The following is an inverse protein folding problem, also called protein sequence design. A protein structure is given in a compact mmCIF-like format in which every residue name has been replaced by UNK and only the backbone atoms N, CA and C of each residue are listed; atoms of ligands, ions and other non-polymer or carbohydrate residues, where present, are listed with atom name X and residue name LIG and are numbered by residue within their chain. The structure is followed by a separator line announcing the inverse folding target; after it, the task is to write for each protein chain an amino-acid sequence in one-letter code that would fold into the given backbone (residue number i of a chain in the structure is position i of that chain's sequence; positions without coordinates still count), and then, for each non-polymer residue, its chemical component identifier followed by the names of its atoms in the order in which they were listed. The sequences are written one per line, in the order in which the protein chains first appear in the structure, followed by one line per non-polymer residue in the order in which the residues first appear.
data_IF_193210239556
#
_entry.id   IF_193210239556
#
_cell.length_a   1.000
_cell.length_b   1.000
_cell.length_c   1.000
_cell.angle_alpha   90.00
_cell.angle_beta   90.00
_cell.angle_gamma   90.00
#
_symmetry.space_group_name_H-M   'P 1'
#
loop_
_entity.id
_entity.type
_entity.pdbx_description
1 polymer ?
#
# COMPACT_ATOMS: atom_id res chain seq x y z
N UNK A 1 14.38 -6.52 -4.21
CA UNK A 1 14.59 -5.95 -5.31
C UNK A 1 14.80 -3.97 -5.43
N UNK A 2 14.88 -3.17 -6.60
CA UNK A 2 14.85 -1.85 -6.53
C UNK A 2 13.85 -1.53 -7.25
N UNK A 3 13.65 0.03 -7.18
CA UNK A 3 13.07 0.95 -7.93
C UNK A 3 13.51 1.44 -8.98
N UNK A 4 13.12 2.17 -10.23
CA UNK A 4 13.99 2.27 -11.57
C UNK A 4 15.01 2.91 -11.10
N UNK A 5 16.25 3.38 -11.84
CA UNK A 5 17.34 4.07 -11.55
C UNK A 5 16.84 5.77 -12.09
N UNK A 6 16.34 5.92 -12.67
CA UNK A 6 15.80 6.85 -13.26
C UNK A 6 14.21 7.33 -12.43
N UNK A 7 14.13 7.02 -11.50
CA UNK A 7 13.21 7.38 -10.31
C UNK A 7 13.17 8.65 -9.71
N UNK A 8 12.70 9.54 -8.75
CA UNK A 8 13.10 11.18 -8.08
C UNK A 8 13.12 10.23 -6.96
N UNK A 9 12.92 9.44 -6.72
CA UNK A 9 13.88 8.54 -5.43
C UNK A 9 14.62 7.17 -6.11
N UNK A 10 15.38 7.11 -6.48
CA UNK A 10 16.29 6.35 -7.61
C UNK A 10 16.64 5.15 -6.07
N UNK A 11 16.63 3.57 -7.14
CA UNK A 11 16.94 2.79 -6.84
C UNK A 11 16.35 2.53 -4.81
N UNK A 12 15.27 2.82 -4.72
CA UNK A 12 14.19 2.59 -3.52
C UNK A 12 14.30 0.94 -3.07
N UNK A 13 14.85 0.61 -2.30
CA UNK A 13 14.34 -1.01 -1.88
C UNK A 13 12.62 -1.57 -2.16
N UNK A 14 12.45 -2.24 -2.76
CA UNK A 14 10.99 -2.83 -2.95
C UNK A 14 11.38 -4.32 -3.05
N UNK A 15 9.81 -4.53 -3.68
CA UNK A 15 9.51 -6.11 -3.73
C UNK A 15 8.92 -6.19 -4.83
N UNK A 16 8.36 -7.29 -5.59
CA UNK A 16 7.39 -7.59 -6.90
C UNK A 16 6.35 -8.47 -6.37
N UNK A 17 5.47 -8.65 -6.53
CA UNK A 17 4.20 -9.73 -6.47
C UNK A 17 4.01 -10.46 -7.59
N UNK A 18 4.58 -10.04 -8.69
CA UNK A 18 4.74 -10.95 -10.02
C UNK A 18 4.55 -12.12 -10.13
N UNK A 19 5.47 -12.73 -9.20
CA UNK A 19 5.19 -14.35 -8.70
C UNK A 19 4.62 -15.04 -7.27
N UNK A 20 4.34 -13.76 -6.69
CA UNK A 20 3.27 -14.07 -5.43
C UNK A 20 1.94 -15.24 -5.62
N UNK A 21 2.17 -15.94 -4.97
CA UNK A 21 0.87 -16.92 -4.93
C UNK A 21 0.29 -16.63 -2.81
N UNK A 22 -0.99 -15.96 -3.20
CA UNK A 22 -1.44 -15.74 -1.95
C UNK A 22 -2.56 -16.32 -1.29
N UNK A 23 -3.22 -17.24 -0.32
CA UNK A 23 -4.17 -17.79 -0.33
C UNK A 23 -4.56 -16.98 1.30
N UNK A 24 -5.58 -16.51 1.59
CA UNK A 24 -6.76 -16.37 2.70
C UNK A 24 -7.65 -16.77 3.00
N UNK A 25 -8.27 -16.90 4.15
CA UNK A 25 -10.03 -17.36 4.36
C UNK A 25 -10.46 -15.77 4.91
N UNK A 26 -9.77 -14.40 4.59
CA UNK A 26 -10.42 -13.58 4.81
C UNK A 26 -10.26 -12.13 3.95
N UNK A 27 -9.14 -12.86 3.22
CA UNK A 27 -9.02 -11.35 1.83
C UNK A 27 -8.64 -11.92 0.56
N UNK A 28 -8.83 -11.11 -0.48
CA UNK A 28 -8.53 -11.61 -1.64
C UNK A 28 -7.56 -11.10 -2.25
N UNK A 29 -6.01 -11.35 -2.73
CA UNK A 29 -5.14 -10.18 -3.24
C UNK A 29 -4.98 -10.51 -4.06
N UNK A 30 -4.82 -9.46 -4.90
CA UNK A 30 -4.77 -9.56 -6.85
C UNK A 30 -3.84 -8.02 -6.67
N UNK A 31 -2.32 -8.38 -7.02
CA UNK A 31 -1.34 -7.61 -7.65
C UNK A 31 -1.40 -7.74 -9.04
N UNK A 32 -0.90 -6.10 -9.50
CA UNK A 32 -0.41 -6.10 -10.94
C UNK A 32 0.69 -5.55 -11.18
N UNK A 33 1.51 -5.43 -11.66
CA UNK A 33 2.88 -4.69 -12.09
C UNK A 33 3.28 -4.77 -13.57
N UNK A 34 2.78 -3.08 -13.71
CA UNK A 34 2.39 -2.95 -15.24
C UNK A 34 4.30 -2.82 -16.14
N UNK A 35 4.79 -2.39 -15.30
CA UNK A 35 6.58 -2.22 -15.45
C UNK A 35 7.70 -2.49 -14.48
N UNK A 36 8.92 -3.42 -15.33
CA UNK A 36 9.46 -3.59 -14.45
C UNK A 36 10.58 -2.18 -14.40
N UNK A 37 11.46 -2.10 -13.27
CA UNK A 37 13.03 -0.73 -13.97
C UNK A 37 12.95 -0.36 -14.51
N UNK A 38 13.27 -1.39 -15.29
CA UNK A 38 13.81 -0.67 -17.18
C UNK A 38 12.77 -0.15 -17.80
N UNK A 39 11.36 0.19 -16.74
CA UNK A 39 10.31 0.59 -17.77
C UNK A 39 9.79 -0.31 -19.14
N UNK A 40 10.40 -1.64 -18.86
CA UNK A 40 9.47 -2.39 -19.90
C UNK A 40 8.18 -3.01 -19.18
N UNK A 41 7.28 -3.65 -20.21
CA UNK A 41 6.18 -4.13 -19.56
C UNK A 41 5.97 -5.51 -19.16
N UNK A 42 5.64 -5.64 -17.91
CA UNK A 42 5.93 -7.24 -17.18
C UNK A 42 4.90 -7.30 -17.16
N UNK A 43 3.33 -7.02 -16.45
CA UNK A 43 1.68 -7.60 -16.50
C UNK A 43 1.24 -7.06 -17.33
N UNK A 44 0.56 -7.70 -18.40
CA UNK A 44 -0.64 -6.51 -18.45
C UNK A 44 -1.86 -6.60 -17.36
N UNK A 45 -2.51 -5.49 -17.28
CA UNK A 45 -3.58 -5.13 -16.50
C UNK A 45 -4.88 -5.86 -17.28
N UNK A 46 -5.63 -6.87 -15.83
CA UNK A 46 -7.10 -6.97 -16.03
C UNK A 46 -8.06 -6.23 -16.61
N UNK A 47 -9.26 -7.02 -17.13
CA UNK A 47 -10.16 -6.26 -17.89
C UNK A 47 -10.69 -5.17 -16.28
N UNK A 48 -11.35 -5.86 -15.43
CA UNK A 48 -11.24 -6.14 -13.97
C UNK A 48 -10.59 -4.47 -13.50
N UNK A 49 -9.28 -4.31 -13.64
CA UNK A 49 -8.27 -3.62 -12.79
C UNK A 49 -8.30 -2.32 -13.31
N UNK A 50 -8.54 -2.49 -14.95
CA UNK A 50 -8.40 -1.64 -16.25
C UNK A 50 -9.74 -0.35 -16.32
N UNK A 51 -10.65 -1.36 -15.51
CA UNK A 51 -12.47 -0.31 -15.30
C UNK A 51 -11.80 -0.25 -14.34
N UNK A 52 -11.52 -0.47 -13.08
CA UNK A 52 -11.40 0.09 -11.86
C UNK A 52 -10.50 1.44 -11.86
N UNK A 53 -8.93 1.25 -12.34
CA UNK A 53 -7.94 2.39 -12.85
C UNK A 53 -9.22 3.74 -13.45
N UNK A 54 -9.83 3.37 -14.82
CA UNK A 54 -10.48 4.42 -15.30
C UNK A 54 -11.37 5.09 -14.80
N UNK A 55 -11.96 4.39 -13.77
CA UNK A 55 -13.30 5.10 -13.01
C UNK A 55 -12.40 5.91 -11.57
N UNK A 56 -11.19 5.40 -11.61
CA UNK A 56 -10.94 6.01 -10.09
C UNK A 56 -9.44 6.77 -9.97
N UNK A 57 -8.76 6.67 -10.95
CA UNK A 57 -7.18 7.37 -11.57
C UNK A 57 -7.84 8.77 -12.32
N UNK A 58 -9.07 9.50 -11.86
CA UNK A 58 -9.25 10.71 -12.58
C UNK A 58 -9.63 11.35 -11.25
N UNK A 59 -9.87 12.90 -11.48
CA UNK A 59 -10.69 13.56 -10.68
C UNK A 59 -11.78 13.73 -10.33
N UNK A 60 -12.53 13.51 -9.36
CA UNK A 60 -11.85 14.24 -8.30
C UNK A 60 -10.75 13.30 -7.14
N UNK A 61 -11.10 12.04 -7.93
CA UNK A 61 -9.93 10.65 -7.04
C UNK A 61 -8.66 11.01 -6.77
N UNK A 62 -7.99 11.20 -7.54
CA UNK A 62 -6.54 12.09 -7.50
C UNK A 62 -6.59 13.11 -8.62
N UNK A 63 -4.97 13.66 -8.30
CA UNK A 63 -5.03 15.15 -9.08
C UNK A 63 -4.21 14.68 -10.22
N UNK A 64 -3.51 13.83 -10.41
CA UNK A 64 -2.99 13.52 -11.69
C UNK A 64 -3.00 11.77 -11.45
N UNK A 65 -3.38 11.56 -13.53
CA UNK A 65 -3.71 10.19 -13.70
C UNK A 65 -2.62 9.55 -13.79
N UNK A 66 -2.40 8.08 -13.71
CA UNK A 66 -1.60 7.22 -13.87
C UNK A 66 -0.62 7.32 -12.24
N UNK A 67 -1.40 7.89 -11.54
CA UNK A 67 -0.53 7.77 -10.48
C UNK A 67 -0.33 6.18 -9.57
N UNK A 68 0.94 5.36 -9.57
CA UNK A 68 1.36 4.71 -8.63
C UNK A 68 1.79 4.50 -7.17
N UNK A 69 1.86 3.94 -6.33
CA UNK A 69 0.76 2.54 -6.20
C UNK A 69 -0.39 3.33 -6.21
N UNK A 70 -1.72 2.32 -6.65
CA UNK A 70 -3.07 2.34 -6.55
C UNK A 70 -3.39 1.38 -6.15
N UNK A 71 -4.45 1.28 -4.67
CA UNK A 71 -4.64 0.00 -4.56
C UNK A 71 -6.31 0.46 -4.27
N UNK A 72 -7.29 -0.34 -4.90
CA UNK A 72 -8.42 -0.58 -4.58
C UNK A 72 -9.15 -1.70 -3.80
N UNK A 73 -9.49 -0.85 -2.22
CA UNK A 73 -9.88 -2.01 -0.86
C UNK A 73 -11.36 -2.16 -1.39
N UNK A 74 -12.14 -3.02 -2.21
CA UNK A 74 -13.59 -3.73 -2.26
C UNK A 74 -14.35 -2.42 -2.24
N UNK A 75 -14.01 -1.14 -3.44
CA UNK A 75 -14.65 -0.36 -3.43
C UNK A 75 -15.22 0.97 -1.86
N UNK A 76 -14.84 0.10 -0.80
CA UNK A 76 -15.04 1.23 0.15
C UNK A 76 -13.49 2.10 0.20
N UNK A 77 -12.62 1.56 0.01
CA UNK A 77 -11.27 2.82 -0.16
C UNK A 77 -10.50 2.30 -1.08
N UNK A 78 -9.68 3.88 -1.56
CA UNK A 78 -8.76 3.65 -2.45
C UNK A 78 -7.56 4.06 -1.95
N UNK A 79 -6.55 3.81 -2.11
CA UNK A 79 -5.41 4.31 -1.83
C UNK A 79 -4.17 4.87 -3.13
N UNK A 80 -3.94 5.85 -3.44
CA UNK A 80 -3.68 6.62 -5.13
C UNK A 80 -2.06 7.35 -4.56
N UNK A 81 -1.71 7.20 -3.58
CA UNK A 81 -0.10 7.74 -3.57
C UNK A 81 0.21 6.69 -2.51
N UNK A 82 1.56 6.82 -2.17
CA UNK A 82 2.25 6.16 -1.02
C UNK A 82 1.97 7.00 0.69
N UNK A 83 1.35 5.72 1.10
CA UNK A 83 1.18 6.20 2.68
C UNK A 83 2.69 6.61 3.54
N UNK A 84 3.64 6.82 2.93
CA UNK A 84 5.19 7.33 3.28
C UNK A 84 5.91 7.66 2.20
N UNK A 85 7.02 8.34 2.44
CA UNK A 85 7.67 8.94 1.35
C UNK A 85 9.00 8.22 1.36
N UNK A 86 9.00 7.93 0.03
CA UNK A 86 10.36 6.79 -0.64
C UNK A 86 11.57 7.04 0.22
N UNK A 87 11.95 8.35 0.28
CA UNK A 87 12.86 9.24 0.90
C UNK A 87 13.12 8.80 2.51
N UNK A 88 12.28 7.84 3.22
CA UNK A 88 12.80 7.38 4.13
C UNK A 88 13.51 6.27 4.50
N UNK A 89 13.70 6.11 3.11
CA UNK A 89 13.73 4.41 2.60
C UNK A 89 15.20 5.07 1.83
N UNK A 90 15.48 5.53 1.19
CA UNK A 90 16.71 5.90 0.64
C UNK A 90 18.10 5.52 1.30
N UNK A 91 18.93 4.35 0.20
CA UNK A 91 20.22 4.17 0.42
C UNK A 91 20.05 2.98 1.53
N UNK A 92 18.87 2.44 1.57
CA UNK A 92 19.08 1.72 2.92
C UNK A 92 18.77 0.16 2.26
N UNK A 93 19.14 -0.81 3.05
CA UNK A 93 18.73 -2.25 2.56
C UNK A 93 17.56 -2.72 3.26
N UNK A 94 17.33 -3.96 2.40
CA UNK A 94 16.08 -4.77 2.80
C UNK A 94 16.05 -4.77 4.41
N UNK A 95 17.77 -5.31 4.39
CA UNK A 95 18.03 -5.86 6.20
C UNK A 95 17.93 -4.52 7.28
N UNK A 96 18.41 -3.57 6.53
CA UNK A 96 18.12 -2.34 7.55
C UNK A 96 16.73 -2.16 8.14
N UNK A 97 15.74 -2.04 6.82
CA UNK A 97 14.52 -1.61 7.39
C UNK A 97 14.14 -2.47 7.79
N UNK A 98 14.28 -3.79 7.41
CA UNK A 98 13.28 -4.67 8.42
C UNK A 98 13.67 -4.73 10.32
N UNK A 99 15.23 -4.55 9.99
CA UNK A 99 15.78 -4.13 11.57
C UNK A 99 15.08 -2.91 12.39
N UNK A 100 14.97 -1.73 11.22
CA UNK A 100 14.13 -0.83 12.01
C UNK A 100 12.65 -0.96 12.18
N UNK A 101 12.03 -1.54 11.08
CA UNK A 101 10.71 -2.02 11.64
C UNK A 101 10.27 -2.93 12.59
N UNK A 102 12.10 -3.64 13.25
CA UNK A 102 10.99 -4.37 14.54
C UNK A 102 11.61 -4.15 15.66
N UNK A 103 12.26 -2.73 15.80
CA UNK A 103 12.86 -1.64 16.72
C UNK A 103 11.22 -0.60 16.84
N UNK A 104 10.23 -0.61 17.98
CA UNK A 104 9.02 0.03 18.06
C UNK A 104 9.74 1.59 18.68
N UNK A 105 10.76 2.01 18.64
CA UNK A 105 11.72 3.31 19.01
C UNK A 105 12.38 3.43 17.98
N UNK A 106 12.38 3.19 16.66
CA UNK A 106 12.86 3.55 15.99
C UNK A 106 12.17 4.26 15.23
N UNK A 107 12.91 5.57 14.28
CA UNK A 107 11.79 7.01 13.47
C UNK A 107 11.37 6.27 12.34
N UNK A 108 11.97 4.90 11.95
CA UNK A 108 11.22 4.47 10.73
C UNK A 108 9.52 3.57 11.02
N UNK A 109 9.71 3.12 12.39
CA UNK A 109 8.63 2.42 12.56
C UNK A 109 7.53 3.11 13.47
N UNK A 110 7.96 4.37 13.87
CA UNK A 110 7.35 5.66 14.07
C UNK A 110 6.48 6.20 13.09
N UNK A 111 6.98 6.50 11.85
CA UNK A 111 6.74 7.03 10.71
C UNK A 111 5.90 5.69 9.48
N UNK A 112 5.94 4.69 9.87
CA UNK A 112 5.19 3.29 9.22
C UNK A 112 4.25 3.17 10.03
N UNK A 113 4.43 2.65 11.05
CA UNK A 113 3.37 2.01 11.55
C UNK A 113 1.97 2.30 11.88
N UNK A 114 1.56 4.10 11.85
CA UNK A 114 0.57 4.08 11.89
C UNK A 114 -0.09 3.73 10.52
N UNK A 115 0.37 4.33 9.39
CA UNK A 115 -0.14 4.09 8.10
C UNK A 115 -0.27 2.25 8.06
N UNK A 116 0.28 1.59 8.37
CA UNK A 116 0.16 0.19 8.46
C UNK A 116 -1.33 0.00 9.56
N UNK A 117 -1.34 0.48 10.28
CA UNK A 117 -2.81 0.22 11.37
C UNK A 117 -3.29 0.79 10.65
N UNK A 118 -3.63 1.71 9.88
CA UNK A 118 -4.86 2.01 9.27
C UNK A 118 -5.31 1.64 8.21
N UNK A 119 -4.24 1.14 7.48
CA UNK A 119 -4.49 0.25 6.03
C UNK A 119 -5.13 -1.14 6.62
N UNK A 120 -4.71 -1.71 7.53
CA UNK A 120 -5.24 -2.91 8.87
C UNK A 120 -6.98 -2.41 9.17
N UNK A 121 -6.90 -1.07 9.75
CA UNK A 121 -8.42 -0.68 10.19
C UNK A 121 -9.45 -0.65 9.17
N UNK A 122 -8.85 -0.04 7.72
CA UNK A 122 -9.80 -0.28 6.28
C UNK A 122 -10.02 -1.73 5.91
N UNK A 123 -9.55 -2.61 6.06
CA UNK A 123 -9.78 -4.01 5.99
C UNK A 123 -10.35 -4.56 7.12
N UNK A 124 -10.25 -4.27 7.88
CA UNK A 124 -10.91 -4.59 9.23
C UNK A 124 -12.78 -3.75 9.05
N UNK A 125 -12.75 -3.22 8.49
CA UNK A 125 -14.10 -2.27 8.19
C UNK A 125 -15.04 -3.19 7.12
N UNK A 126 -14.46 -3.74 6.31
CA UNK A 126 -14.70 -4.19 5.09
C UNK A 126 -14.89 -5.80 5.36
N UNK A 127 -14.00 -6.64 6.22
CA UNK A 127 -14.29 -8.03 6.55
C UNK A 127 -14.99 -8.67 7.96
N UNK A 128 -15.63 -7.30 8.49
CA UNK A 128 -16.23 -7.16 9.58
C UNK A 128 -16.12 -7.50 10.92
N UNK A 129 -14.60 -6.93 11.20
CA UNK A 129 -13.23 -7.09 12.50
C UNK A 129 -12.75 -8.27 12.11
N UNK A 130 -12.77 -8.97 10.77
CA UNK A 130 -12.06 -10.67 10.88
C UNK A 130 -10.72 -10.31 10.49
N UNK A 131 -9.23 -10.65 10.46
CA UNK A 131 -9.76 -11.83 11.70
C UNK A 131 -9.34 -11.09 12.96
N UNK A 132 -10.17 -11.19 14.26
CA UNK A 132 -10.42 -10.29 15.23
C UNK A 132 -8.66 -10.24 16.00
N UNK A 133 -7.72 -11.35 16.01
CA UNK A 133 -6.53 -11.18 16.51
C UNK A 133 -5.85 -9.58 15.68
N UNK A 134 -6.27 -9.36 14.39
CA UNK A 134 -5.30 -8.41 13.81
C UNK A 134 -6.68 -7.41 14.19
N UNK A 135 -7.36 -7.27 13.97
CA UNK A 135 -8.26 -6.01 14.44
C UNK A 135 -8.96 -5.77 15.82
N UNK A 136 -8.44 -6.46 16.61
CA UNK A 136 -7.98 -6.18 17.95
C UNK A 136 -6.98 -5.89 18.34
N UNK A 137 -6.30 -5.65 17.68
CA UNK A 137 -5.03 -4.98 17.87
C UNK A 137 -4.93 -3.74 18.25
N UNK A 138 -4.29 -3.46 19.54
CA UNK A 138 -4.10 -1.89 20.02
C UNK A 138 -4.16 -0.78 19.09
N UNK A 139 -3.18 -1.07 18.37
CA UNK A 139 -2.70 0.01 17.35
C UNK A 139 -3.80 0.72 16.15
N UNK A 140 -4.25 -0.94 15.42
CA UNK A 140 -5.06 -1.24 15.11
C UNK A 140 -7.10 -0.40 15.07
N UNK A 141 -7.44 -0.84 16.55
CA UNK A 141 -8.17 -0.02 17.09
C UNK A 141 -8.44 1.38 17.28
N UNK A 142 -7.02 1.63 17.33
CA UNK A 142 -6.54 3.71 17.38
C UNK A 142 -6.81 4.25 16.53
N UNK A 143 -6.00 3.39 15.23
CA UNK A 143 -6.41 3.61 14.14
C UNK A 143 -7.57 3.82 13.36
N UNK A 144 -8.34 2.93 13.63
CA UNK A 144 -9.94 2.67 12.84
C UNK A 144 -10.74 4.26 13.58
N UNK A 145 -10.64 4.37 14.84
CA UNK A 145 -11.51 5.57 15.51
C UNK A 145 -10.72 6.72 14.91
N UNK A 146 -10.30 7.15 13.77
CA UNK A 146 -9.92 8.18 13.28
C UNK A 146 -9.42 7.63 11.42
N UNK A 147 -10.50 7.05 11.30
CA UNK A 147 -9.76 6.33 9.45
C UNK A 147 -9.93 7.07 8.76
N UNK A 148 -11.05 8.07 8.87
CA UNK A 148 -11.74 8.98 7.84
C UNK A 148 -10.63 10.19 7.96
N UNK A 149 -10.03 10.68 8.53
CA UNK A 149 -8.94 11.92 8.68
C UNK A 149 -7.35 11.68 8.30
N UNK A 150 -7.29 9.91 7.66
CA UNK A 150 -6.04 9.83 7.47
C UNK A 150 -5.46 9.97 6.13
N UNK A 151 -5.01 10.88 5.54
CA UNK A 151 -4.12 11.15 4.03
C UNK A 151 -3.37 10.29 3.57
N UNK A 152 -4.58 9.48 2.30
CA UNK A 152 -3.98 8.29 1.62
C UNK A 152 -5.02 7.18 1.77
N UNK A 153 -5.89 7.05 2.46
CA UNK A 153 -7.10 6.36 2.64
C UNK A 153 -8.18 6.92 2.50
N UNK A 154 -8.67 7.06 1.00
CA UNK A 154 -10.31 7.68 1.08
C UNK A 154 -11.55 6.91 1.04
N UNK A 155 -12.27 7.35 2.12
CA UNK A 155 -13.41 6.21 1.65
C UNK A 155 -14.07 6.84 0.74
N UNK A 156 -15.24 5.91 -0.43
CA UNK A 156 -16.10 5.76 -0.57
C UNK A 156 -17.42 5.66 -0.58
#
# INVERSE_FOLDING_TARGET
MLSSADDVFANTATFTFQFAHFNSPYLRFQAIETANREQQKLMPMTAQAAQVFKTFDVPPYVRFSYGIPFVYLNGAYLLTQPMISPASLQGMTWEQIGAQLADPRSALFAQIMPQVNAFSAAICRIDGNQPARVCAAPGVIAANAGLSDRGGIMAR
#
